data_IF_095362792093
#
_entry.id   IF_095362792093
#
_cell.length_a   1.000
_cell.length_b   1.000
_cell.length_c   1.000
_cell.angle_alpha   90.00
_cell.angle_beta   90.00
_cell.angle_gamma   90.00
#
_symmetry.space_group_name_H-M   'P 1'
#
loop_
_entity.id
_entity.type
_entity.pdbx_description
1 polymer ?
#
# COMPACT_ATOMS: atom_id res chain seq x y z
N UNK A 1 5.71 -14.43 -0.98
CA UNK A 1 4.87 -13.89 -0.25
C UNK A 1 4.65 -13.88 1.10
N UNK A 2 4.00 -14.49 1.99
CA UNK A 2 3.55 -14.52 3.09
C UNK A 2 4.83 -14.16 3.89
N UNK A 3 5.85 -14.68 4.01
CA UNK A 3 6.96 -13.82 4.93
C UNK A 3 6.77 -12.37 4.74
N UNK A 4 6.62 -11.60 3.26
CA UNK A 4 6.64 -10.36 3.39
C UNK A 4 5.17 -9.99 3.56
N UNK A 5 4.38 -10.67 4.18
CA UNK A 5 3.55 -9.63 4.64
C UNK A 5 3.50 -8.72 6.12
N UNK A 6 4.89 -8.94 6.70
CA UNK A 6 5.53 -8.38 7.45
C UNK A 6 5.45 -6.75 7.32
N UNK A 7 4.86 -6.53 5.56
CA UNK A 7 5.64 -5.19 5.12
C UNK A 7 4.07 -4.60 5.72
N UNK A 8 3.16 -5.20 6.25
CA UNK A 8 1.94 -4.31 6.81
C UNK A 8 1.58 -4.37 7.69
N UNK A 9 2.56 -5.10 8.84
CA UNK A 9 1.81 -4.63 10.31
C UNK A 9 2.75 -3.52 11.24
N UNK A 10 2.88 -2.31 10.25
CA UNK A 10 3.04 -1.38 10.74
C UNK A 10 1.88 -0.45 10.08
N UNK A 11 1.44 -1.07 9.34
CA UNK A 11 0.40 -0.39 8.59
C UNK A 11 -1.11 -0.03 9.58
N UNK A 12 -1.33 1.41 9.74
CA UNK A 12 -2.46 1.78 10.41
C UNK A 12 -3.72 1.01 9.98
N UNK A 13 -4.91 0.86 11.00
CA UNK A 13 -6.21 0.90 10.72
C UNK A 13 -6.63 1.67 10.40
N UNK A 14 -7.90 1.66 9.68
CA UNK A 14 -8.50 2.71 9.07
C UNK A 14 -8.55 3.52 8.02
N UNK A 15 -8.81 4.39 7.42
CA UNK A 15 -8.96 4.94 5.97
C UNK A 15 -7.80 5.45 5.86
N UNK A 16 -7.05 5.78 4.90
CA UNK A 16 -5.56 6.21 4.31
C UNK A 16 -5.18 6.02 2.84
N UNK A 17 -4.00 6.66 2.32
CA UNK A 17 -3.26 6.63 1.72
C UNK A 17 -2.33 5.40 2.24
N UNK A 18 -1.44 4.78 0.75
CA UNK A 18 -0.53 3.73 1.32
C UNK A 18 0.58 3.75 0.04
N UNK A 19 1.71 3.65 0.20
CA UNK A 19 3.20 3.57 -1.03
C UNK A 19 3.99 2.68 -1.02
N UNK A 20 3.74 1.50 -1.87
CA UNK A 20 4.81 0.61 -1.78
C UNK A 20 6.28 1.23 -2.30
N UNK A 21 7.17 0.79 -1.28
CA UNK A 21 8.38 1.65 -2.07
C UNK A 21 9.72 0.68 -2.38
N UNK A 22 9.98 0.69 -3.30
CA UNK A 22 11.51 0.19 -3.80
C UNK A 22 12.68 -0.12 -2.96
N UNK A 23 13.62 -0.66 -3.34
CA UNK A 23 14.94 -0.19 -2.77
C UNK A 23 15.91 0.84 -3.09
N UNK A 24 15.54 1.58 -4.28
CA UNK A 24 16.06 2.95 -4.25
C UNK A 24 15.19 3.86 -4.08
N UNK A 25 14.27 3.92 -2.63
CA UNK A 25 13.23 4.79 -2.59
C UNK A 25 12.44 5.46 -3.19
N UNK A 26 11.77 4.50 -4.79
CA UNK A 26 11.15 4.79 -5.53
C UNK A 26 9.94 4.43 -5.43
N UNK A 27 8.96 5.14 -5.75
CA UNK A 27 7.80 4.61 -5.39
C UNK A 27 6.91 3.62 -6.48
N UNK A 28 6.81 2.40 -6.25
CA UNK A 28 6.33 1.42 -6.99
C UNK A 28 5.04 1.37 -7.39
N UNK A 29 4.06 1.74 -5.74
CA UNK A 29 2.39 1.95 -6.19
C UNK A 29 2.27 2.57 -5.49
N UNK A 30 1.28 3.35 -5.68
CA UNK A 30 -0.26 4.48 -4.66
C UNK A 30 -1.02 3.61 -4.86
N UNK A 31 -1.82 3.59 -3.78
CA UNK A 31 -3.28 3.42 -3.06
C UNK A 31 -4.14 4.11 -1.92
N UNK A 32 -5.36 4.10 -2.23
CA UNK A 32 -6.04 4.82 -1.35
C UNK A 32 -7.08 3.36 -0.60
N UNK A 33 -7.60 3.47 0.80
CA UNK A 33 -8.58 2.39 1.31
C UNK A 33 -9.40 3.18 2.48
N UNK A 34 -10.37 2.70 2.62
CA UNK A 34 -10.97 2.48 3.93
C UNK A 34 -10.60 2.06 5.29
N UNK A 35 -9.59 0.86 4.85
CA UNK A 35 -8.79 -0.17 5.50
C UNK A 35 -7.53 -0.22 5.28
N UNK A 36 -6.76 0.39 5.28
CA UNK A 36 -5.70 0.51 4.73
C UNK A 36 -4.71 -0.57 4.93
N UNK A 37 -4.54 -1.33 6.60
CA UNK A 37 -4.05 -2.39 6.74
C UNK A 37 -4.49 -4.09 6.06
N UNK A 38 -5.86 -4.02 6.31
CA UNK A 38 -6.41 -5.23 5.61
C UNK A 38 -6.23 -4.95 3.92
N UNK A 39 -6.42 -4.25 3.58
CA UNK A 39 -6.17 -3.34 1.66
C UNK A 39 -4.68 -4.33 1.56
N UNK A 40 -3.50 -3.64 2.26
CA UNK A 40 -1.85 -3.74 1.90
C UNK A 40 -1.63 -4.96 2.42
N UNK A 41 -2.41 -6.04 3.40
CA UNK A 41 -2.27 -7.00 4.04
C UNK A 41 -3.03 -8.07 2.52
N UNK A 42 -3.80 -7.52 2.28
CA UNK A 42 -4.46 -8.61 0.99
C UNK A 42 -3.20 -8.95 -0.50
N UNK A 43 -2.74 -7.86 -0.49
CA UNK A 43 -1.12 -8.30 -1.54
C UNK A 43 -0.89 -9.34 -1.56
N UNK A 44 -0.44 -9.77 -0.26
CA UNK A 44 0.67 -10.53 -0.05
C UNK A 44 -0.41 -12.25 0.57
N UNK A 45 -2.00 -11.90 -0.36
CA UNK A 45 -2.66 -13.42 0.16
C UNK A 45 -2.66 -14.05 -0.80
N UNK A 46 -3.06 -15.27 -1.51
CA UNK A 46 -3.41 -15.95 -2.59
C UNK A 46 -4.98 -15.53 -3.40
N UNK A 47 -5.56 -14.34 -2.44
CA UNK A 47 -6.59 -13.57 -3.12
C UNK A 47 -6.18 -12.63 -3.89
N UNK A 48 -4.92 -12.03 -4.31
CA UNK A 48 -4.11 -10.85 -5.22
C UNK A 48 -3.93 -11.82 -6.52
N UNK A 49 -4.53 -11.86 -7.49
CA UNK A 49 -4.50 -12.41 -9.25
C UNK A 49 -3.74 -11.61 -9.89
N UNK A 50 -3.78 -10.56 -9.97
CA UNK A 50 -2.68 -9.99 -10.29
C UNK A 50 -1.69 -9.73 -10.47
N UNK A 51 -0.63 -10.54 -11.44
CA UNK A 51 0.80 -10.77 -11.66
C UNK A 51 1.63 -9.46 -11.38
N UNK A 52 1.37 -8.26 -11.87
CA UNK A 52 2.34 -7.20 -11.66
C UNK A 52 2.11 -6.99 -10.50
N UNK A 53 1.10 -6.73 -9.86
CA UNK A 53 1.01 -6.43 -8.08
C UNK A 53 1.90 -7.46 -7.36
N UNK A 54 1.95 -8.72 -7.63
CA UNK A 54 3.06 -9.46 -7.29
C UNK A 54 4.47 -9.90 -7.27
N UNK A 55 4.79 -8.96 -8.58
CA UNK A 55 5.92 -8.76 -8.60
C UNK A 55 6.09 -7.23 -7.73
N UNK A 56 5.44 -6.44 -8.09
CA UNK A 56 5.44 -5.03 -7.18
C UNK A 56 5.73 -5.21 -5.70
N UNK A 57 5.38 -6.41 -5.26
CA UNK A 57 5.09 -6.36 -3.76
C UNK A 57 6.34 -6.98 -3.28
N UNK A 58 7.29 -7.64 -4.04
CA UNK A 58 8.32 -8.82 -4.02
C UNK A 58 9.33 -7.94 -4.40
N UNK A 59 9.22 -6.41 -5.46
CA UNK A 59 10.48 -5.52 -5.52
C UNK A 59 10.34 -4.69 -3.82
N UNK A 60 9.30 -4.32 -3.31
CA UNK A 60 9.00 -3.39 -2.10
C UNK A 60 9.59 -3.37 -1.08
N UNK A 61 10.51 -2.79 -0.63
CA UNK A 61 11.19 -2.93 0.73
C UNK A 61 10.11 -2.43 2.10
N UNK A 62 9.53 -1.24 2.09
CA UNK A 62 8.91 -0.88 2.89
C UNK A 62 7.13 -0.57 2.55
N UNK A 63 6.27 -0.26 3.54
CA UNK A 63 5.47 0.33 3.29
C UNK A 63 5.61 1.70 4.10
N UNK A 64 5.01 3.27 3.55
CA UNK A 64 4.63 4.52 3.49
C UNK A 64 3.09 4.54 3.84
N UNK A 65 2.42 5.17 4.47
CA UNK A 65 1.01 5.20 4.86
C UNK A 65 1.32 6.73 5.63
N UNK A 66 -0.37 7.55 4.90
CA UNK A 66 -0.77 8.69 5.56
C UNK A 66 -2.37 8.63 5.73
N UNK A 67 -2.35 8.20 7.08
CA UNK A 67 -3.80 7.89 7.98
C UNK A 67 -4.54 8.73 7.25
N UNK A 68 -5.66 8.96 7.34
CA UNK A 68 -7.18 10.27 7.21
C UNK A 68 -8.32 9.53 7.78
N UNK A 69 -9.31 10.90 8.00
CA UNK A 69 -10.14 10.39 8.59
C UNK A 69 -11.51 9.56 7.70
N UNK A 70 -11.30 9.79 6.48
CA UNK A 70 -12.36 8.97 5.48
C UNK A 70 -11.71 8.37 4.60
N UNK A 71 -12.28 7.73 4.05
CA UNK A 71 -12.10 7.69 2.65
C UNK A 71 -11.54 8.32 1.13
N UNK A 72 -12.55 9.32 0.87
CA UNK A 72 -12.77 10.74 0.34
C UNK A 72 -11.13 11.45 0.53
N UNK A 73 -10.88 11.64 1.46
CA UNK A 73 -9.99 12.89 2.01
C UNK A 73 -8.29 11.52 1.63
N UNK A 74 -8.41 10.22 2.01
CA UNK A 74 -7.66 8.85 1.29
C UNK A 74 -7.30 9.07 -0.20
N UNK A 75 -8.31 9.45 -1.08
CA UNK A 75 -8.15 9.23 -2.36
C UNK A 75 -7.57 10.80 -2.78
N UNK A 76 -8.08 11.96 -2.08
CA UNK A 76 -7.34 13.58 -2.56
C UNK A 76 -6.04 13.24 -2.18
N UNK A 77 -5.26 12.55 -0.82
CA UNK A 77 -4.23 12.30 -0.80
C UNK A 77 -3.67 11.67 -1.76
N UNK A 78 -3.93 10.31 -2.60
CA UNK A 78 -3.57 9.08 -3.33
C UNK A 78 -3.27 10.16 -4.61
N UNK A 79 -4.40 10.87 -5.08
CA UNK A 79 -4.25 12.06 -5.95
C UNK A 79 -2.70 12.73 -6.13
N UNK A 80 -2.66 13.63 -4.87
CA UNK A 80 -1.70 14.21 -4.68
C UNK A 80 -0.19 13.46 -4.96
N UNK A 81 -0.51 12.02 -4.32
CA UNK A 81 1.37 11.41 -4.09
C UNK A 81 1.52 11.35 -5.44
N UNK A 82 0.83 10.75 -6.57
CA UNK A 82 0.40 10.28 -8.13
C UNK A 82 1.28 11.36 -8.71
N UNK A 83 0.40 13.09 -8.11
CA UNK A 83 1.06 13.81 -9.20
C UNK A 83 2.54 14.42 -9.16
N UNK A 84 3.13 14.01 -8.17
CA UNK A 84 4.54 14.79 -7.66
C UNK A 84 5.69 13.52 -8.14
#
# INVERSE_FOLDING_TARGET
RRRRAVLADHVPHGPGSYRFIGPNSEVLYVGSSGNMYRRVRQYFTAAEKRRRMAEMVELATRVESTPTATLLEARVVELRDITR
#
